data_IF_438787929966
#
_entry.id   IF_438787929966
#
_cell.length_a   1.000
_cell.length_b   1.000
_cell.length_c   1.000
_cell.angle_alpha   90.00
_cell.angle_beta   90.00
_cell.angle_gamma   90.00
#
_symmetry.space_group_name_H-M   'P 1'
#
loop_
_entity.id
_entity.type
_entity.pdbx_description
1 polymer ?
#
# COMPACT_ATOMS: atom_id res chain seq x y z
N UNK A 1 -11.78 -16.39 -29.55
CA UNK A 1 -12.42 -16.50 -28.68
C UNK A 1 -11.35 -15.74 -27.70
N UNK A 2 -10.96 -14.53 -27.07
CA UNK A 2 -10.12 -14.89 -25.65
C UNK A 2 -10.46 -15.28 -24.54
N UNK A 3 -11.41 -15.28 -23.48
CA UNK A 3 -11.86 -16.04 -22.66
C UNK A 3 -13.57 -16.73 -23.72
N UNK A 4 -13.93 -18.03 -23.32
CA UNK A 4 -15.51 -18.27 -23.26
C UNK A 4 -16.27 -17.80 -22.13
N UNK A 5 -17.47 -17.17 -22.32
CA UNK A 5 -18.37 -16.43 -21.00
C UNK A 5 -18.64 -15.14 -20.97
N UNK A 6 -17.20 -14.48 -21.23
CA UNK A 6 -16.46 -12.76 -21.29
C UNK A 6 -17.94 -12.21 -21.68
N UNK A 7 -18.05 -12.65 -22.77
CA UNK A 7 -19.62 -11.63 -23.36
C UNK A 7 -20.62 -12.29 -23.42
N UNK A 8 -21.28 -12.98 -22.35
CA UNK A 8 -22.35 -13.38 -22.07
C UNK A 8 -23.91 -12.41 -21.77
N UNK A 9 -24.55 -12.69 -22.05
CA UNK A 9 -26.20 -11.41 -22.29
C UNK A 9 -26.41 -11.48 -20.78
N UNK A 10 -25.74 -12.41 -19.92
CA UNK A 10 -26.32 -12.96 -18.39
C UNK A 10 -25.24 -11.31 -17.93
N UNK A 11 -24.27 -11.34 -18.43
CA UNK A 11 -22.93 -10.37 -17.71
C UNK A 11 -23.05 -9.09 -17.91
N UNK A 12 -23.81 -8.71 -16.47
CA UNK A 12 -24.12 -7.56 -16.26
C UNK A 12 -23.18 -5.75 -16.99
N UNK A 13 -21.77 -6.23 -16.54
CA UNK A 13 -21.23 -5.12 -17.06
C UNK A 13 -19.40 -5.77 -16.61
N UNK A 14 -18.94 -6.20 -17.81
CA UNK A 14 -17.43 -6.28 -17.99
C UNK A 14 -16.64 -4.57 -17.80
N UNK A 15 -16.16 -4.07 -17.25
CA UNK A 15 -15.41 -3.02 -17.18
C UNK A 15 -13.47 -3.18 -16.39
N UNK A 16 -12.59 -2.32 -17.21
CA UNK A 16 -11.33 -2.67 -16.77
C UNK A 16 -11.43 -1.21 -15.01
N UNK A 17 -11.13 -1.31 -14.73
CA UNK A 17 -11.13 -0.48 -13.32
C UNK A 17 -9.47 -0.35 -13.12
N UNK A 18 -8.49 0.90 -14.00
CA UNK A 18 -7.19 1.18 -13.88
C UNK A 18 -7.29 2.42 -13.05
N UNK A 19 -6.09 2.51 -12.41
CA UNK A 19 -5.61 3.43 -11.06
C UNK A 19 -4.28 3.90 -11.77
N UNK A 20 -4.36 5.13 -12.68
CA UNK A 20 -3.02 5.86 -13.75
C UNK A 20 -2.12 6.18 -12.80
N UNK A 21 -2.49 6.60 -11.43
CA UNK A 21 -1.78 7.49 -10.78
C UNK A 21 -1.86 7.38 -8.90
N UNK A 22 -0.81 6.91 -8.54
CA UNK A 22 -0.90 6.74 -6.75
C UNK A 22 -0.07 8.07 -6.74
N UNK A 23 -0.89 8.62 -5.51
CA UNK A 23 -0.51 9.90 -4.82
C UNK A 23 0.68 9.40 -3.89
N UNK A 24 1.69 9.50 -4.44
CA UNK A 24 2.95 9.02 -3.91
C UNK A 24 3.39 9.97 -2.35
N UNK A 25 3.57 9.02 -1.70
CA UNK A 25 3.83 10.42 0.25
C UNK A 25 5.11 10.28 -0.32
N UNK A 26 6.34 11.43 -0.24
CA UNK A 26 7.35 11.20 0.46
C UNK A 26 7.99 11.13 1.74
N UNK A 27 8.56 9.66 1.57
CA UNK A 27 8.85 9.35 2.78
C UNK A 27 10.50 9.00 2.74
N UNK A 28 11.46 8.94 4.22
CA UNK A 28 12.60 8.01 4.13
C UNK A 28 12.78 6.81 4.07
N UNK A 29 13.81 6.20 4.39
CA UNK A 29 14.18 4.87 4.67
C UNK A 29 13.25 4.07 5.54
N UNK A 30 13.19 4.57 6.21
CA UNK A 30 12.39 4.16 7.31
C UNK A 30 10.69 4.42 7.43
N UNK A 31 10.18 4.85 6.22
CA UNK A 31 8.77 5.10 5.73
C UNK A 31 8.48 6.42 6.45
N UNK A 32 9.14 7.50 7.22
CA UNK A 32 8.44 8.39 8.18
C UNK A 32 8.51 9.63 6.76
N UNK A 33 7.76 10.28 7.08
CA UNK A 33 7.48 11.46 6.06
C UNK A 33 8.15 12.72 6.71
N UNK A 34 8.27 14.05 5.93
CA UNK A 34 8.77 14.89 6.79
C UNK A 34 8.58 15.53 8.19
N UNK A 35 7.89 15.44 8.30
CA UNK A 35 6.66 15.80 9.96
C UNK A 35 7.62 14.27 10.79
N UNK A 36 7.76 14.53 11.89
CA UNK A 36 8.54 13.75 12.66
C UNK A 36 7.18 13.03 13.26
N UNK A 37 7.25 11.77 13.48
CA UNK A 37 6.50 10.94 14.14
C UNK A 37 5.37 10.76 13.40
N UNK A 38 5.47 10.76 11.98
CA UNK A 38 4.24 10.63 11.03
C UNK A 38 5.04 9.72 10.22
N UNK A 39 4.34 8.95 10.02
CA UNK A 39 4.65 7.37 9.19
C UNK A 39 3.50 7.08 8.03
N UNK A 40 3.94 6.66 6.57
CA UNK A 40 2.87 6.52 5.48
C UNK A 40 3.51 5.04 5.06
N UNK A 41 2.60 3.93 5.23
CA UNK A 41 2.41 3.04 4.88
C UNK A 41 1.68 2.39 4.15
N UNK A 42 1.97 0.85 3.57
CA UNK A 42 0.70 0.37 2.79
C UNK A 42 0.23 1.22 1.55
N UNK A 43 -0.47 1.16 0.55
CA UNK A 43 -0.88 1.25 -0.36
C UNK A 43 -1.34 2.41 -0.27
N UNK A 44 -2.01 3.03 0.70
CA UNK A 44 -1.77 5.16 0.78
C UNK A 44 -0.63 5.66 0.97
N UNK A 45 0.82 4.85 0.93
CA UNK A 45 2.13 5.55 1.13
C UNK A 45 2.02 6.07 -0.66
N UNK A 46 1.48 5.37 -1.39
CA UNK A 46 1.97 4.89 -2.79
C UNK A 46 3.31 3.96 -3.41
N UNK A 47 3.97 3.66 -2.24
CA UNK A 47 4.94 2.86 -2.28
C UNK A 47 4.96 1.31 -2.04
N UNK A 48 3.91 0.91 -1.91
CA UNK A 48 3.57 -0.72 -1.97
C UNK A 48 2.24 -0.74 -3.51
N UNK A 49 1.93 -1.86 -3.79
CA UNK A 49 1.19 -2.19 -4.87
C UNK A 49 0.50 -3.35 -4.72
N UNK A 50 1.32 -4.16 -3.52
CA UNK A 50 0.62 -5.56 -2.93
C UNK A 50 0.04 -5.88 -1.47
N UNK A 51 -0.92 -6.52 -1.16
CA UNK A 51 -1.09 -6.95 0.57
C UNK A 51 -0.35 -7.51 0.62
N UNK A 52 0.71 -8.08 0.13
CA UNK A 52 2.44 -8.61 0.84
C UNK A 52 3.17 -7.74 1.08
N UNK A 53 3.15 -6.48 0.69
CA UNK A 53 4.32 -5.05 0.65
C UNK A 53 3.61 -4.59 1.51
N UNK A 54 2.54 -4.34 1.56
CA UNK A 54 1.62 -3.20 2.40
C UNK A 54 1.53 -4.05 3.87
N UNK A 55 1.48 -5.35 3.79
CA UNK A 55 1.56 -6.19 5.21
C UNK A 55 3.19 -6.09 5.91
N UNK A 56 4.25 -6.06 4.79
CA UNK A 56 5.35 -6.28 4.98
C UNK A 56 6.17 -4.75 6.18
N UNK A 57 5.62 -3.55 5.56
CA UNK A 57 5.65 -2.27 5.46
C UNK A 57 5.28 -2.11 7.17
N UNK A 58 3.87 -2.65 7.69
CA UNK A 58 3.56 -2.69 9.06
C UNK A 58 4.36 -3.14 9.43
N UNK A 59 4.93 -4.54 9.19
CA UNK A 59 5.75 -5.43 10.35
C UNK A 59 7.20 -4.81 10.68
N UNK A 60 7.54 -4.05 9.33
CA UNK A 60 8.69 -2.71 9.63
C UNK A 60 8.78 -1.84 10.48
N UNK A 61 8.03 -0.89 9.53
CA UNK A 61 7.89 0.07 10.92
C UNK A 61 7.42 -0.29 12.58
N UNK A 62 6.38 -1.01 12.83
CA UNK A 62 6.36 -1.64 13.82
C UNK A 62 7.56 -1.64 14.41
N UNK A 63 8.80 -2.91 14.03
CA UNK A 63 10.08 -2.88 14.63
C UNK A 63 10.56 -1.73 14.95
N UNK A 64 10.63 -1.25 13.58
CA UNK A 64 11.70 0.54 14.37
C UNK A 64 11.29 1.34 15.61
N UNK A 65 9.82 1.23 15.87
CA UNK A 65 8.89 2.45 16.33
C UNK A 65 9.78 1.32 17.67
N UNK A 66 9.50 0.11 17.85
CA UNK A 66 9.91 -0.87 19.11
C UNK A 66 11.01 -0.30 19.66
N UNK A 67 11.50 -0.44 18.31
CA UNK A 67 13.36 -0.21 19.02
C UNK A 67 13.48 1.22 19.32
N UNK A 68 12.79 2.31 18.61
CA UNK A 68 12.86 3.58 19.30
C UNK A 68 12.31 3.77 20.63
N UNK A 69 11.17 3.31 21.03
CA UNK A 69 11.13 3.45 22.16
C UNK A 69 10.79 2.64 23.71
N UNK A 70 12.22 1.51 22.69
CA UNK A 70 12.56 0.69 23.86
C UNK A 70 13.27 1.08 25.38
N UNK A 71 12.79 1.27 26.45
CA UNK A 71 13.71 1.53 27.48
C UNK A 71 13.20 3.55 27.78
N UNK A 72 12.35 3.93 26.92
CA UNK A 72 12.09 5.26 27.16
C UNK A 72 10.94 5.17 28.59
N UNK A 73 10.86 5.06 29.69
CA UNK A 73 9.88 5.26 31.01
C UNK A 73 10.05 6.72 30.83
#
# INVERSE_FOLDING_TARGET
KIAPGTANEDTLLYGVEVKFYNSKVEVDENLQTKIDGLYALGDGSGVTHSLSQASASGVYVGRILAKKYEGKE
#
